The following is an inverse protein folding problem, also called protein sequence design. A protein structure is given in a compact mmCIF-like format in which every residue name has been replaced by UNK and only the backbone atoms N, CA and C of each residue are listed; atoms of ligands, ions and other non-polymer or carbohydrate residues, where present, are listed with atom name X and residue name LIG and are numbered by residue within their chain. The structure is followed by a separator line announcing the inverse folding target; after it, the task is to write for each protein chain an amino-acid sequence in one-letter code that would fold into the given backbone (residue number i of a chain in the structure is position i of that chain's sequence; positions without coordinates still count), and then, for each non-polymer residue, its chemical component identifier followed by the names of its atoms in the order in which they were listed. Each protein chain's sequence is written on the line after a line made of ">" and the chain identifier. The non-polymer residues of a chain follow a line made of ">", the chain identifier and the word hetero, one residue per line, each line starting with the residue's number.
data_IF_756086071431
#
_entry.id   IF_756086071431
#
_cell.length_a   1.000
_cell.length_b   1.000
_cell.length_c   1.000
_cell.angle_alpha   90.00
_cell.angle_beta   90.00
_cell.angle_gamma   90.00
#
_symmetry.space_group_name_H-M   'P 1'
#
loop_
_entity.id
_entity.type
_entity.pdbx_description
1 polymer ?
#
# COMPACT_ATOMS: atom_id res chain seq x y z
N UNK A 1 -36.97 111.72 7.88
CA UNK A 1 -37.62 110.61 7.99
C UNK A 1 -37.44 109.87 8.61
N UNK A 2 -38.30 109.09 9.41
CA UNK A 2 -38.48 108.64 10.42
C UNK A 2 -37.67 107.48 11.44
N UNK A 3 -37.36 107.84 12.59
CA UNK A 3 -36.54 106.56 12.45
C UNK A 3 -37.16 105.71 13.04
N UNK A 4 -38.42 105.77 13.60
CA UNK A 4 -38.92 104.34 13.77
C UNK A 4 -39.38 103.39 12.65
N UNK A 5 -39.90 104.12 11.24
CA UNK A 5 -39.67 103.63 10.56
C UNK A 5 -38.25 102.79 9.98
N UNK A 6 -37.59 103.39 10.14
CA UNK A 6 -36.32 102.70 9.68
C UNK A 6 -35.38 101.06 10.95
N UNK A 7 -35.78 101.86 12.14
CA UNK A 7 -35.84 100.50 13.10
C UNK A 7 -36.44 99.27 12.78
N UNK A 8 -37.98 99.89 11.58
CA UNK A 8 -38.70 98.20 11.81
C UNK A 8 -38.29 97.60 10.00
N UNK A 9 -37.29 98.51 9.54
CA UNK A 9 -36.80 97.67 8.08
C UNK A 9 -35.88 97.33 8.57
N UNK A 10 -34.99 97.63 9.84
CA UNK A 10 -33.49 96.92 10.08
C UNK A 10 -34.09 95.45 10.78
N UNK A 11 -35.82 95.32 11.37
CA UNK A 11 -36.01 94.24 11.75
C UNK A 11 -36.49 93.53 11.22
N UNK A 12 -36.76 93.99 9.93
CA UNK A 12 -37.69 92.88 8.92
C UNK A 12 -36.21 92.11 8.14
N UNK A 13 -35.26 93.14 8.02
CA UNK A 13 -33.61 92.53 7.45
C UNK A 13 -33.37 91.57 8.28
N UNK A 14 -33.24 92.05 9.33
CA UNK A 14 -32.61 90.62 10.42
C UNK A 14 -33.68 89.56 10.65
N UNK A 15 -34.64 89.57 11.15
CA UNK A 15 -35.94 88.66 10.70
C UNK A 15 -35.72 87.65 9.25
N UNK A 16 -35.18 88.53 8.08
CA UNK A 16 -34.77 87.84 6.97
C UNK A 16 -33.29 86.98 7.03
N UNK A 17 -32.94 87.50 7.46
CA UNK A 17 -31.28 87.15 7.81
C UNK A 17 -31.55 85.92 8.69
N UNK A 18 -32.28 85.62 9.33
CA UNK A 18 -32.40 84.73 10.15
C UNK A 18 -32.80 83.62 9.68
N UNK A 19 -33.95 83.48 8.83
CA UNK A 19 -34.87 83.46 7.89
C UNK A 19 -33.79 81.53 6.89
N UNK A 20 -33.18 83.24 6.06
CA UNK A 20 -32.27 82.65 5.42
C UNK A 20 -31.39 81.71 6.24
N UNK A 21 -30.67 81.77 7.25
CA UNK A 21 -29.74 81.11 7.78
C UNK A 21 -29.87 79.25 8.51
N UNK A 22 -31.94 79.81 9.05
CA UNK A 22 -32.11 78.65 9.29
C UNK A 22 -32.63 77.63 8.07
N UNK A 23 -33.15 78.30 7.12
CA UNK A 23 -33.44 77.36 6.14
C UNK A 23 -32.07 76.89 5.31
N UNK A 24 -30.83 78.13 5.09
CA UNK A 24 -29.85 77.30 5.05
C UNK A 24 -28.88 76.05 5.70
N UNK A 25 -29.32 76.09 7.46
CA UNK A 25 -29.03 75.43 8.25
C UNK A 25 -29.95 73.69 7.91
N UNK A 26 -31.09 74.27 7.82
CA UNK A 26 -32.11 72.98 7.44
C UNK A 26 -31.93 72.43 6.35
N UNK A 27 -31.74 72.78 5.23
CA UNK A 27 -30.71 72.38 3.74
C UNK A 27 -29.60 71.56 4.22
N UNK A 28 -28.26 71.96 4.90
CA UNK A 28 -27.19 71.28 5.23
C UNK A 28 -27.86 70.22 6.23
N UNK A 29 -28.37 70.42 7.03
CA UNK A 29 -29.01 69.05 7.88
C UNK A 29 -29.61 67.66 7.29
N UNK A 30 -30.33 68.17 6.30
CA UNK A 30 -31.11 67.43 5.11
C UNK A 30 -30.30 66.50 4.25
N UNK A 31 -29.20 67.27 3.94
CA UNK A 31 -28.24 66.97 2.92
C UNK A 31 -27.22 66.19 3.38
N UNK A 32 -26.92 66.30 4.39
CA UNK A 32 -25.69 65.25 5.32
C UNK A 32 -26.55 64.12 6.22
N UNK A 33 -27.94 64.14 6.26
CA UNK A 33 -28.46 63.20 6.65
C UNK A 33 -29.08 62.06 4.83
N UNK A 34 -29.13 62.54 4.24
CA UNK A 34 -28.95 62.18 2.72
C UNK A 34 -27.58 60.96 2.77
N UNK A 35 -26.41 61.92 2.55
CA UNK A 35 -25.15 61.49 2.44
C UNK A 35 -24.89 60.63 3.36
N UNK A 36 -24.87 60.45 4.45
CA UNK A 36 -25.20 59.50 5.58
C UNK A 36 -25.68 58.23 5.32
N UNK A 37 -26.31 58.26 4.66
CA UNK A 37 -27.67 57.03 4.68
C UNK A 37 -26.79 56.27 3.28
N UNK A 38 -26.07 56.76 2.29
CA UNK A 38 -25.91 56.27 0.97
C UNK A 38 -24.48 55.83 1.20
N UNK A 39 -23.91 56.60 1.91
CA UNK A 39 -22.56 56.18 2.40
C UNK A 39 -22.46 54.79 3.47
N UNK A 40 -23.35 55.11 4.10
CA UNK A 40 -23.67 53.72 5.20
C UNK A 40 -24.24 52.46 4.25
N UNK A 41 -24.89 53.09 3.30
CA UNK A 41 -25.29 51.70 2.80
C UNK A 41 -24.07 51.06 1.61
N UNK A 42 -23.69 51.77 0.84
CA UNK A 42 -22.50 51.45 0.30
C UNK A 42 -21.71 51.02 0.99
N UNK A 43 -21.03 51.08 2.05
CA UNK A 43 -20.35 50.39 3.69
C UNK A 43 -21.06 48.95 3.42
N UNK A 44 -22.01 48.42 3.95
CA UNK A 44 -22.85 47.42 4.03
C UNK A 44 -22.95 47.03 2.93
N UNK A 45 -23.03 47.42 1.61
CA UNK A 45 -23.25 46.47 0.83
C UNK A 45 -21.85 46.25 0.02
N UNK A 46 -20.67 46.95 -0.06
CA UNK A 46 -19.31 46.58 -0.44
C UNK A 46 -19.05 44.95 0.97
N UNK A 47 -18.98 45.28 2.52
CA UNK A 47 -18.91 44.64 3.30
C UNK A 47 -19.46 43.38 3.08
N UNK A 48 -21.07 43.32 2.76
CA UNK A 48 -21.99 42.02 2.17
C UNK A 48 -21.38 41.60 1.30
N UNK A 49 -20.93 42.05 0.09
CA UNK A 49 -20.37 41.46 -0.73
C UNK A 49 -18.83 40.93 -0.43
N UNK A 50 -18.08 41.26 -0.07
CA UNK A 50 -16.67 40.70 0.84
C UNK A 50 -17.18 39.48 1.37
N UNK A 51 -17.81 39.34 2.42
CA UNK A 51 -18.02 38.26 2.96
C UNK A 51 -18.83 36.97 2.25
N UNK A 52 -20.05 37.44 1.55
CA UNK A 52 -20.37 36.76 0.53
C UNK A 52 -19.48 35.86 -0.49
N UNK A 53 -18.39 36.90 -1.05
CA UNK A 53 -17.70 35.97 -1.51
C UNK A 53 -16.84 35.03 -0.70
N UNK A 54 -16.53 35.10 0.41
CA UNK A 54 -15.70 34.38 1.39
C UNK A 54 -16.43 33.05 2.06
N UNK A 55 -17.80 33.21 1.75
CA UNK A 55 -18.36 32.38 2.88
C UNK A 55 -18.88 31.13 0.90
N UNK A 56 -18.91 31.78 -0.19
CA UNK A 56 -19.23 30.91 -1.46
C UNK A 56 -17.69 30.02 -1.15
N UNK A 57 -16.48 30.74 -1.09
CA UNK A 57 -15.26 30.00 -1.41
C UNK A 57 -14.97 29.24 0.08
N UNK A 58 -15.71 29.13 1.14
CA UNK A 58 -15.43 27.83 2.24
C UNK A 58 -16.32 26.84 1.95
N UNK A 59 -17.22 27.44 1.59
CA UNK A 59 -18.56 26.14 1.03
C UNK A 59 -18.06 25.35 -0.09
N UNK A 60 -17.91 25.97 -0.95
CA UNK A 60 -16.73 25.29 -2.33
C UNK A 60 -15.58 24.25 -1.95
N UNK A 61 -14.93 25.05 -0.91
CA UNK A 61 -13.87 24.11 0.14
C UNK A 61 -13.85 23.10 1.01
N UNK A 62 -15.25 23.13 1.85
CA UNK A 62 -16.25 22.12 2.47
C UNK A 62 -16.73 21.12 1.24
N UNK A 63 -17.30 21.40 0.56
CA UNK A 63 -17.55 20.30 -0.30
C UNK A 63 -16.39 19.58 -1.20
N UNK A 64 -15.34 20.05 -1.74
CA UNK A 64 -14.05 19.40 -1.84
C UNK A 64 -13.64 18.62 -0.97
N UNK A 65 -13.58 19.03 0.32
CA UNK A 65 -12.90 18.29 1.54
C UNK A 65 -13.58 17.11 1.98
N UNK A 66 -14.88 17.45 1.65
CA UNK A 66 -15.95 16.26 2.30
C UNK A 66 -16.12 15.05 1.13
N UNK A 67 -15.75 15.49 -0.28
CA UNK A 67 -15.66 14.61 -1.05
C UNK A 67 -14.24 13.89 -1.00
N UNK A 68 -13.02 14.47 -0.64
CA UNK A 68 -11.62 13.82 -0.31
C UNK A 68 -11.76 12.87 0.78
N UNK A 69 -12.73 13.16 1.80
CA UNK A 69 -12.66 12.57 2.77
C UNK A 69 -13.36 11.03 2.50
N UNK A 70 -14.25 10.85 1.76
CA UNK A 70 -15.14 9.99 1.48
C UNK A 70 -14.34 9.28 0.46
N UNK A 71 -13.69 9.90 -0.43
CA UNK A 71 -12.88 8.96 -1.81
C UNK A 71 -11.91 8.36 -0.61
N UNK A 72 -11.18 8.92 0.43
CA UNK A 72 -10.72 8.26 1.16
C UNK A 72 -10.49 7.12 2.43
N UNK A 73 -11.83 6.92 2.71
CA UNK A 73 -12.33 6.26 3.75
C UNK A 73 -13.09 5.11 2.78
N UNK A 74 -13.55 5.28 1.37
CA UNK A 74 -13.57 4.37 0.59
C UNK A 74 -12.53 3.72 -0.01
N UNK A 75 -11.43 4.51 0.17
CA UNK A 75 -10.00 3.46 -0.19
C UNK A 75 -9.41 2.75 0.50
N UNK A 76 -9.54 3.44 1.82
CA UNK A 76 -9.48 2.69 3.00
C UNK A 76 -10.04 1.70 3.41
N UNK A 77 -11.29 1.61 3.01
CA UNK A 77 -11.85 -0.14 3.43
C UNK A 77 -11.74 -0.76 2.04
N UNK A 78 -11.28 -0.94 0.98
CA UNK A 78 -10.89 -0.97 -0.06
C UNK A 78 -9.61 -2.05 0.22
N UNK A 79 -8.49 -1.13 0.45
CA UNK A 79 -7.23 -1.69 0.85
C UNK A 79 -7.62 -2.82 2.02
N UNK A 80 -8.11 -2.23 3.21
CA UNK A 80 -8.06 -3.31 4.31
C UNK A 80 -9.05 -4.95 3.41
N UNK A 81 -9.87 -4.58 2.97
CA UNK A 81 -10.61 -5.60 1.98
C UNK A 81 -9.38 -7.10 1.27
N UNK A 82 -8.74 -5.53 0.51
CA UNK A 82 -7.61 -6.63 -0.11
C UNK A 82 -6.02 -7.02 0.68
N UNK A 83 -6.09 -6.48 1.57
CA UNK A 83 -5.56 -6.89 2.84
C UNK A 83 -5.71 -8.17 3.40
N UNK A 84 -7.01 -8.54 3.78
CA UNK A 84 -7.46 -9.25 4.41
C UNK A 84 -7.57 -10.55 3.56
N UNK A 85 -8.21 -10.39 1.95
CA UNK A 85 -7.83 -11.36 0.75
C UNK A 85 -6.17 -11.89 0.54
N UNK A 86 -5.10 -11.20 0.33
CA UNK A 86 -4.09 -11.43 1.08
C UNK A 86 -3.43 -12.09 1.82
N UNK A 87 -3.85 -11.89 2.71
CA UNK A 87 -3.44 -12.81 4.24
C UNK A 87 -3.70 -14.28 4.52
N UNK A 88 -5.48 -14.15 4.19
CA UNK A 88 -6.06 -15.57 3.56
C UNK A 88 -5.25 -16.11 2.40
N UNK A 89 -4.89 -15.86 2.01
CA UNK A 89 -3.69 -16.49 0.34
C UNK A 89 -2.25 -16.96 0.89
N UNK A 90 -2.04 -15.68 2.13
CA UNK A 90 -1.06 -16.43 2.49
C UNK A 90 -0.98 -17.62 3.53
N UNK A 91 -1.56 -17.51 4.15
CA UNK A 91 -2.03 -18.70 5.08
C UNK A 91 -2.44 -19.68 4.64
N UNK A 92 -2.99 -19.84 3.62
CA UNK A 92 -2.90 -20.68 2.59
C UNK A 92 -1.73 -21.83 2.55
N UNK A 93 -0.77 -20.46 2.22
CA UNK A 93 0.48 -20.77 1.52
C UNK A 93 1.33 -21.64 2.92
N UNK A 94 1.23 -21.09 4.36
CA UNK A 94 1.71 -21.69 5.25
C UNK A 94 1.20 -22.88 5.51
N UNK A 95 0.31 -23.28 5.60
CA UNK A 95 -0.24 -24.09 5.92
C UNK A 95 -0.22 -25.65 4.79
N UNK A 96 -0.16 -24.84 3.48
CA UNK A 96 0.63 -26.16 2.34
C UNK A 96 1.99 -26.40 3.04
N UNK A 97 2.85 -25.52 3.06
CA UNK A 97 4.12 -25.38 4.35
C UNK A 97 4.18 -26.34 5.18
N UNK A 98 3.34 -26.38 5.93
CA UNK A 98 3.30 -26.94 7.85
C UNK A 98 2.69 -29.15 6.87
N UNK A 99 1.74 -28.69 5.54
CA UNK A 99 1.62 -30.07 5.37
C UNK A 99 2.77 -30.99 4.28
N UNK A 100 3.74 -29.89 3.75
CA UNK A 100 4.89 -31.08 3.40
C UNK A 100 6.30 -31.00 4.57
N UNK A 101 6.00 -30.76 5.74
CA UNK A 101 6.22 -31.34 6.76
C UNK A 101 6.14 -32.65 7.44
N UNK A 102 4.86 -32.81 7.32
CA UNK A 102 4.26 -33.95 7.20
C UNK A 102 4.87 -34.94 6.62
N UNK A 103 4.80 -34.83 4.96
CA UNK A 103 5.67 -35.77 3.97
C UNK A 103 7.26 -35.68 4.74
N UNK A 104 7.82 -35.00 4.97
CA UNK A 104 9.19 -35.16 5.74
C UNK A 104 9.18 -36.18 6.88
N UNK A 105 7.96 -36.37 7.52
CA UNK A 105 8.19 -37.32 9.28
C UNK A 105 8.29 -38.82 8.54
N UNK A 106 7.30 -39.09 6.93
CA UNK A 106 7.37 -40.53 6.36
C UNK A 106 8.63 -40.70 5.64
N UNK A 107 10.03 -41.33 6.59
CA UNK A 107 11.53 -41.41 5.97
C UNK A 107 11.50 -42.24 4.75
N UNK A 108 10.81 -43.18 4.48
CA UNK A 108 10.16 -43.93 3.34
C UNK A 108 9.40 -43.14 2.14
N UNK A 109 8.71 -42.78 2.00
CA UNK A 109 8.07 -41.34 1.12
C UNK A 109 9.16 -40.27 0.40
N UNK A 110 9.71 -39.52 2.10
CA UNK A 110 10.31 -38.66 1.93
C UNK A 110 11.70 -39.57 1.09
N UNK A 111 12.51 -40.54 1.03
CA UNK A 111 14.14 -41.15 0.36
C UNK A 111 13.71 -40.84 -1.45
N UNK A 112 12.28 -41.37 -1.50
CA UNK A 112 11.93 -41.62 -2.60
C UNK A 112 12.01 -39.86 -3.67
N UNK A 113 11.28 -39.13 -2.58
CA UNK A 113 11.18 -37.42 -2.76
C UNK A 113 12.60 -36.84 -3.03
N UNK A 114 13.34 -37.16 -1.80
CA UNK A 114 14.75 -36.59 -2.09
C UNK A 114 15.66 -37.51 -3.47
N UNK A 115 15.52 -38.50 -3.95
CA UNK A 115 15.96 -39.01 -5.00
C UNK A 115 15.72 -38.63 -6.04
N UNK A 116 14.38 -38.20 -6.37
CA UNK A 116 14.04 -37.60 -7.50
C UNK A 116 14.53 -35.92 -7.48
N UNK A 117 14.42 -35.16 -6.59
CA UNK A 117 14.67 -34.01 -6.61
C UNK A 117 16.28 -33.92 -7.01
N UNK A 118 17.47 -35.11 -6.48
CA UNK A 118 18.29 -35.02 -6.69
C UNK A 118 18.68 -35.08 -8.36
N UNK A 119 18.02 -36.04 -8.91
CA UNK A 119 17.65 -36.24 -9.99
C UNK A 119 17.62 -34.96 -10.89
N UNK A 120 16.37 -34.76 -10.68
CA UNK A 120 16.18 -33.13 -11.27
C UNK A 120 16.66 -32.20 -11.36
N UNK A 121 17.48 -31.66 -10.59
CA UNK A 121 18.64 -30.44 -9.88
C UNK A 121 19.95 -31.38 -11.17
N UNK A 122 20.19 -32.34 -10.71
CA UNK A 122 21.45 -32.98 -12.04
C UNK A 122 21.11 -32.58 -13.13
N UNK A 123 19.70 -33.20 -14.02
CA UNK A 123 19.37 -33.02 -15.01
C UNK A 123 19.27 -31.64 -16.22
N UNK A 124 18.98 -30.71 -14.77
CA UNK A 124 19.31 -29.13 -15.08
C UNK A 124 20.58 -28.19 -15.04
N UNK A 125 21.51 -29.35 -13.89
CA UNK A 125 23.13 -28.25 -14.47
C UNK A 125 23.63 -28.81 -15.44
N UNK A 126 23.82 -30.15 -15.27
CA UNK A 126 24.53 -31.01 -16.27
C UNK A 126 25.71 -30.99 -16.04
N UNK A 127 26.42 -30.75 -15.16
CA UNK A 127 28.15 -30.48 -14.85
C UNK A 127 29.08 -32.01 -14.31
N UNK A 128 30.00 -31.69 -14.58
CA UNK A 128 30.70 -32.86 -13.99
C UNK A 128 30.95 -33.24 -12.44
N UNK A 129 31.00 -31.95 -11.93
CA UNK A 129 31.18 -31.99 -10.83
C UNK A 129 30.35 -30.85 -9.67
N UNK A 130 29.68 -31.41 -8.53
CA UNK A 130 28.61 -30.66 -7.82
C UNK A 130 28.80 -30.87 -6.55
N UNK A 131 28.48 -29.66 -6.25
CA UNK A 131 28.54 -29.87 -4.64
C UNK A 131 26.89 -29.78 -4.21
N UNK A 132 26.51 -30.65 -3.19
CA UNK A 132 25.00 -30.70 -2.63
C UNK A 132 25.20 -30.58 -0.77
N UNK A 133 24.52 -29.26 -0.99
CA UNK A 133 23.99 -28.88 0.48
C UNK A 133 22.41 -30.15 0.76
N UNK A 134 22.29 -30.14 2.01
CA UNK A 134 21.30 -30.30 2.74
C UNK A 134 21.31 -30.26 4.17
N UNK A 135 20.21 -30.31 4.76
CA UNK A 135 19.89 -30.09 5.97
C UNK A 135 20.89 -31.37 6.55
N UNK A 136 21.44 -30.78 8.02
CA UNK A 136 22.20 -31.74 8.97
C UNK A 136 21.54 -33.04 9.01
N UNK A 137 19.97 -32.81 9.52
CA UNK A 137 19.26 -34.09 9.79
C UNK A 137 18.78 -35.03 8.45
N UNK A 138 19.10 -34.64 7.43
CA UNK A 138 18.68 -35.40 6.01
C UNK A 138 20.09 -35.98 5.39
N UNK A 139 21.33 -35.69 5.99
CA UNK A 139 22.41 -36.18 5.62
C UNK A 139 22.36 -37.72 5.56
N UNK A 140 22.02 -38.48 6.31
CA UNK A 140 22.05 -39.94 6.01
C UNK A 140 21.35 -40.67 5.14
N UNK A 141 19.71 -39.76 4.90
CA UNK A 141 19.02 -40.34 3.86
C UNK A 141 19.62 -39.79 2.54
N UNK A 142 20.64 -38.56 2.29
CA UNK A 142 20.89 -37.82 1.19
C UNK A 142 22.02 -39.22 0.80
N UNK A 143 23.19 -39.81 1.45
CA UNK A 143 24.02 -40.11 1.58
C UNK A 143 23.45 -41.81 0.67
N UNK A 144 22.11 -42.65 1.23
CA UNK A 144 21.63 -43.52 1.33
C UNK A 144 21.06 -43.31 -0.29
N UNK A 145 21.09 -42.25 -0.80
CA UNK A 145 19.73 -42.11 -2.02
C UNK A 145 21.12 -41.59 -3.21
N UNK A 146 22.25 -41.07 -2.89
CA UNK A 146 22.97 -40.41 -3.51
C UNK A 146 23.47 -41.34 -5.10
N UNK A 147 23.92 -42.58 -4.87
CA UNK A 147 23.97 -43.66 -5.61
C UNK A 147 23.06 -44.08 -6.58
N UNK A 148 21.66 -44.17 -5.98
CA UNK A 148 21.13 -44.68 -6.46
C UNK A 148 20.76 -43.53 -8.24
N UNK A 149 20.82 -41.94 -7.23
CA UNK A 149 20.21 -40.88 -7.88
C UNK A 149 21.37 -40.87 -9.36
N UNK A 150 22.67 -40.57 -8.76
CA UNK A 150 23.67 -40.77 -10.06
C UNK A 150 23.47 -42.08 -10.73
N UNK A 151 22.93 -43.39 -10.51
CA UNK A 151 22.59 -44.39 -11.53
C UNK A 151 21.92 -43.61 -12.63
N UNK A 152 20.40 -43.40 -12.05
CA UNK A 152 19.24 -42.89 -12.88
C UNK A 152 19.46 -41.57 -14.00
N UNK A 153 20.20 -40.92 -13.25
CA UNK A 153 20.86 -40.05 -13.99
C UNK A 153 21.67 -40.06 -15.50
N UNK A 154 22.58 -41.15 -14.84
CA UNK A 154 23.50 -41.23 -15.86
C UNK A 154 22.71 -42.45 -17.03
N UNK A 155 21.40 -43.15 -16.63
CA UNK A 155 20.72 -43.69 -17.35
C UNK A 155 20.07 -42.73 -18.38
N UNK A 156 19.25 -41.50 -18.28
CA UNK A 156 18.67 -40.82 -18.32
C UNK A 156 19.71 -40.10 -19.23
N UNK A 157 20.57 -39.59 -18.77
CA UNK A 157 21.34 -38.53 -19.97
C UNK A 157 22.21 -39.48 -20.95
N UNK A 158 22.79 -40.42 -20.67
CA UNK A 158 23.65 -41.21 -21.17
C UNK A 158 25.03 -40.82 -21.04
N UNK A 159 25.64 -40.29 -19.68
CA UNK A 159 26.73 -39.90 -19.74
C UNK A 159 27.65 -40.02 -18.50
N UNK A 160 28.77 -40.23 -17.93
CA UNK A 160 29.14 -40.46 -17.14
C UNK A 160 28.41 -40.20 -15.67
N UNK A 161 28.99 -40.94 -14.94
CA UNK A 161 28.45 -40.77 -13.25
C UNK A 161 29.54 -39.69 -13.00
N UNK A 162 28.68 -38.34 -12.55
CA UNK A 162 28.94 -36.88 -11.77
C UNK A 162 29.87 -37.38 -10.75
N UNK A 163 30.69 -36.01 -10.56
CA UNK A 163 31.22 -36.52 -9.37
C UNK A 163 30.23 -35.45 -8.30
N UNK A 164 29.53 -36.50 -7.34
CA UNK A 164 28.61 -35.42 -6.48
C UNK A 164 29.50 -35.18 -5.02
N UNK A 165 29.76 -33.73 -4.17
CA UNK A 165 30.69 -33.93 -3.06
C UNK A 165 29.37 -33.32 -2.70
N UNK A 166 28.95 -34.01 -1.33
CA UNK A 166 27.92 -33.47 -0.01
C UNK A 166 28.85 -32.32 0.79
N UNK A 167 28.42 -31.15 1.21
CA UNK A 167 28.95 -29.84 1.39
C UNK A 167 29.08 -30.51 3.08
N UNK A 168 29.94 -30.87 4.10
CA UNK A 168 30.12 -30.36 5.00
C UNK A 168 30.54 -29.29 6.13
N UNK A 169 30.54 -28.52 5.21
CA UNK A 169 30.61 -26.85 5.96
C UNK A 169 29.69 -26.43 5.79
N UNK A 170 28.79 -25.90 4.81
CA UNK A 170 27.27 -24.79 4.71
C UNK A 170 26.21 -26.24 4.86
N UNK A 171 25.42 -26.24 5.90
CA UNK A 171 24.18 -27.22 5.49
C UNK A 171 23.17 -26.00 5.52
N UNK A 172 21.71 -26.53 4.85
CA UNK A 172 20.71 -25.99 4.65
C UNK A 172 19.91 -25.34 6.18
N UNK A 173 18.94 -24.78 6.41
CA UNK A 173 18.76 -24.33 7.55
C UNK A 173 18.04 -25.46 8.10
N UNK A 174 17.85 -25.06 10.02
CA UNK A 174 17.06 -26.75 10.12
C UNK A 174 15.63 -26.41 9.99
N UNK A 175 14.58 -27.48 10.64
CA UNK A 175 13.32 -27.34 10.52
C UNK A 175 12.56 -26.28 11.01
N UNK A 176 11.43 -25.73 11.31
CA UNK A 176 11.12 -24.84 11.79
C UNK A 176 10.65 -25.38 13.15
N UNK A 177 11.33 -24.98 14.49
CA UNK A 177 10.47 -25.50 15.77
C UNK A 177 9.84 -24.06 16.11
N UNK A 178 9.10 -24.61 16.64
CA UNK A 178 7.80 -23.50 17.60
C UNK A 178 9.17 -22.84 18.50
N UNK A 179 10.10 -22.98 19.25
CA UNK A 179 11.06 -22.31 19.79
C UNK A 179 11.82 -20.84 18.53
N UNK A 180 11.99 -20.96 17.07
CA UNK A 180 12.67 -20.36 16.90
C UNK A 180 11.95 -19.71 15.62
N UNK A 181 11.09 -18.91 16.01
CA UNK A 181 9.96 -18.79 14.78
C UNK A 181 10.56 -17.59 13.66
N UNK A 182 11.89 -16.99 14.31
CA UNK A 182 12.40 -15.91 13.64
C UNK A 182 13.36 -16.13 12.58
N UNK A 183 14.16 -17.49 12.43
CA UNK A 183 14.89 -18.09 11.74
C UNK A 183 14.68 -18.22 10.29
N UNK A 184 15.76 -18.16 9.50
CA UNK A 184 15.85 -18.90 8.06
C UNK A 184 15.97 -20.25 8.29
N UNK A 185 14.50 -21.48 7.46
CA UNK A 185 13.87 -22.41 8.13
C UNK A 185 13.48 -23.34 6.54
N UNK A 186 14.14 -24.73 6.90
CA UNK A 186 13.60 -25.47 5.48
C UNK A 186 13.20 -26.41 6.22
N UNK A 187 12.15 -26.85 5.65
CA UNK A 187 11.06 -27.86 5.36
C UNK A 187 11.63 -29.49 4.72
N UNK A 188 13.09 -29.14 3.74
CA UNK A 188 13.48 -29.98 3.14
C UNK A 188 14.05 -29.72 2.09
N UNK A 189 14.85 -31.05 1.43
CA UNK A 189 15.01 -30.69 -0.15
C UNK A 189 16.55 -30.45 -0.15
N UNK A 190 17.31 -30.93 -1.46
CA UNK A 190 18.57 -30.30 -1.81
C UNK A 190 18.59 -29.09 -2.43
N UNK A 191 19.57 -28.67 -2.12
CA UNK A 191 20.66 -27.22 -3.10
C UNK A 191 22.05 -27.89 -3.73
N UNK A 192 21.88 -27.80 -5.28
CA UNK A 192 23.10 -28.23 -5.83
C UNK A 192 23.49 -26.91 -6.00
N UNK A 193 24.90 -26.62 -6.04
CA UNK A 193 26.07 -25.81 -6.83
C UNK A 193 27.19 -26.40 -7.47
N UNK A 194 27.62 -25.74 -8.57
CA UNK A 194 28.58 -25.58 -9.41
C UNK A 194 29.95 -26.11 -8.33
N UNK A 195 30.73 -26.87 -8.44
CA UNK A 195 32.29 -26.48 -8.16
C UNK A 195 32.56 -25.33 -7.59
N UNK A 196 32.70 -24.58 -8.34
CA UNK A 196 33.03 -22.84 -8.59
C UNK A 196 32.06 -22.09 -7.50
N UNK A 197 30.83 -22.64 -7.50
CA UNK A 197 29.66 -21.89 -6.76
C UNK A 197 28.54 -21.05 -7.15
N UNK A 198 29.46 -20.24 -9.03
CA UNK A 198 28.89 -20.18 -9.68
C UNK A 198 26.95 -20.15 -10.00
N UNK A 199 27.15 -21.12 -10.35
CA UNK A 199 25.55 -21.61 -10.78
C UNK A 199 25.04 -22.56 -9.29
N UNK A 200 23.81 -22.25 -8.71
CA UNK A 200 23.17 -22.69 -7.84
C UNK A 200 22.16 -23.08 -8.02
N UNK A 201 21.25 -24.32 -7.69
CA UNK A 201 20.32 -24.92 -7.86
C UNK A 201 19.53 -25.24 -6.89
N UNK A 202 18.37 -24.37 -6.50
CA UNK A 202 17.76 -24.39 -5.20
C UNK A 202 16.43 -25.39 -5.47
N UNK A 203 16.13 -26.81 -4.95
CA UNK A 203 15.46 -27.77 -5.41
C UNK A 203 14.88 -27.56 -3.86
N UNK A 204 14.57 -27.28 -2.89
CA UNK A 204 13.78 -27.23 -1.48
C UNK A 204 12.54 -27.39 -1.69
N UNK A 205 11.43 -27.89 -0.94
CA UNK A 205 10.44 -28.19 -0.86
C UNK A 205 10.06 -26.82 -1.15
N UNK A 206 10.47 -25.42 -0.24
CA UNK A 206 9.67 -24.59 0.11
C UNK A 206 10.58 -23.75 -0.93
N UNK A 207 11.10 -23.54 -1.73
CA UNK A 207 11.21 -22.88 -2.81
C UNK A 207 10.40 -23.12 -4.33
N UNK A 208 9.96 -24.86 -4.25
CA UNK A 208 9.20 -25.49 -5.14
C UNK A 208 7.76 -25.04 -4.62
N UNK A 209 7.41 -25.15 -3.69
CA UNK A 209 6.21 -24.49 -3.04
C UNK A 209 6.07 -23.11 -3.28
N UNK A 210 6.69 -21.77 -3.65
CA UNK A 210 7.12 -20.88 -3.31
C UNK A 210 6.54 -20.75 -5.10
N UNK A 211 7.58 -21.38 -6.09
CA UNK A 211 7.25 -21.43 -7.31
C UNK A 211 6.11 -21.72 -7.82
N UNK A 212 5.21 -23.03 -7.34
CA UNK A 212 4.11 -23.50 -7.63
C UNK A 212 2.89 -22.41 -7.27
N UNK A 213 2.81 -21.74 -6.19
CA UNK A 213 2.64 -20.74 -5.45
C UNK A 213 1.88 -19.77 -6.85
N UNK A 214 3.14 -19.30 -7.49
CA UNK A 214 3.08 -17.76 -7.72
C UNK A 214 2.72 -18.46 -9.40
N UNK A 215 2.86 -19.30 -9.73
CA UNK A 215 2.01 -19.93 -10.44
C UNK A 215 0.89 -20.16 -11.16
N UNK A 216 0.38 -21.07 -9.37
CA UNK A 216 -1.00 -20.94 -9.46
C UNK A 216 -1.99 -20.03 -8.65
N UNK A 217 -1.53 -18.86 -8.61
CA UNK A 217 -2.22 -17.57 -7.68
C UNK A 217 -3.35 -16.96 -8.13
N UNK A 218 -3.32 -17.04 -9.53
CA UNK A 218 -4.10 -16.68 -10.85
C UNK A 218 -5.48 -17.56 -10.48
N UNK A 219 -5.38 -18.88 -10.77
CA UNK A 219 -6.11 -19.79 -10.52
C UNK A 219 -7.11 -19.90 -9.11
N UNK A 220 -6.04 -19.89 -7.94
CA UNK A 220 -6.59 -19.69 -6.41
C UNK A 220 -7.33 -18.45 -6.19
N UNK A 221 -6.81 -17.47 -6.46
CA UNK A 221 -7.42 -16.33 -6.25
C UNK A 221 -8.91 -16.07 -7.68
N UNK A 222 -8.63 -17.19 -8.78
CA UNK A 222 -10.05 -17.06 -9.37
C UNK A 222 -11.27 -17.92 -8.12
N UNK A 223 -10.52 -19.11 -8.08
CA UNK A 223 -11.07 -20.44 -7.08
C UNK A 223 -12.06 -19.21 -5.65
N UNK A 224 -11.61 -18.79 -5.14
CA UNK A 224 -11.72 -18.54 -4.02
C UNK A 224 -12.15 -16.84 -3.96
N UNK A 225 -12.32 -15.96 -4.64
CA UNK A 225 -12.40 -14.90 -4.80
C UNK A 225 -13.45 -14.60 -6.15
N UNK A 226 -13.15 -15.32 -7.38
CA UNK A 226 -14.50 -15.11 -8.03
C UNK A 226 -16.03 -14.99 -7.45
N UNK A 227 -16.01 -13.56 -7.71
CA UNK A 227 -17.52 -13.10 -8.05
C UNK A 227 -18.13 -13.70 -8.99
N UNK A 228 -19.00 -13.97 -9.26
CA UNK A 228 -20.47 -14.67 -9.83
C UNK A 228 -20.46 -12.74 -10.38
N UNK A 229 -19.98 -12.48 -11.10
CA UNK A 229 -20.30 -11.23 -12.13
C UNK A 229 -21.55 -11.76 -12.93
N UNK A 230 -22.77 -11.08 -11.46
CA UNK A 230 -24.33 -11.20 -12.38
C UNK A 230 -24.47 -9.91 -12.21
#
# INVERSE_FOLDING_TARGET
>A
MNDADVGKQVQQMVRFILQEAEEKASEISVAAEEEFNIEKLQLVESEKKRVRQDYERKEKQADVRRKIEYSTELNAARIEVLQAQDAAVSRMKESAGEALLRVTKDAAAYKKVLRGLIVQSLLRMREPSLLLRCREADRGMVEAVLEAAKKEYAEKAKVNHPKVIIDGKVYLPPQKTARDAHGPACSGGVVLASQDGKIVCVNTLDARLSVSFRQKLPEIRKKLYSQQVS
#
